data_IF_008526613725
#
_entry.id   IF_008526613725
#
_cell.length_a   1.000
_cell.length_b   1.000
_cell.length_c   1.000
_cell.angle_alpha   90.00
_cell.angle_beta   90.00
_cell.angle_gamma   90.00
#
_symmetry.space_group_name_H-M   'P 1'
#
loop_
_entity.id
_entity.type
_entity.pdbx_description
1 polymer ?
#
# COMPACT_ATOMS: atom_id res chain seq x y z
N UNK A 1 -2.57 18.74 -16.14
CA UNK A 1 -2.30 17.73 -15.59
C UNK A 1 -1.05 17.39 -15.00
N UNK A 2 -0.97 16.96 -13.73
CA UNK A 2 0.34 17.07 -12.52
C UNK A 2 0.29 15.38 -12.89
N UNK A 3 1.27 14.78 -13.60
CA UNK A 3 1.27 13.73 -13.70
C UNK A 3 3.47 13.69 -14.28
N UNK A 4 4.12 12.96 -13.39
CA UNK A 4 5.29 12.39 -13.63
C UNK A 4 5.14 11.56 -15.13
N UNK A 5 6.57 12.04 -15.38
CA UNK A 5 7.02 10.68 -16.57
C UNK A 5 8.63 10.88 -15.78
N UNK A 6 8.87 9.57 -15.80
CA UNK A 6 10.72 9.10 -15.90
C UNK A 6 11.28 8.47 -17.28
N UNK A 7 12.16 8.41 -17.20
CA UNK A 7 12.55 7.82 -18.24
C UNK A 7 13.22 6.64 -16.83
N UNK A 8 13.24 5.72 -18.10
CA UNK A 8 13.57 4.11 -16.68
C UNK A 8 14.97 3.56 -17.83
N UNK A 9 15.75 4.35 -17.33
CA UNK A 9 17.32 3.60 -18.43
C UNK A 9 17.81 2.17 -17.50
N UNK A 10 17.33 2.31 -16.30
CA UNK A 10 17.14 1.15 -15.23
C UNK A 10 16.95 -0.03 -15.82
N UNK A 11 15.62 -0.18 -16.18
CA UNK A 11 14.34 -1.24 -17.03
C UNK A 11 13.82 -1.90 -15.75
N UNK A 12 13.59 -1.31 -14.77
CA UNK A 12 12.72 -1.19 -13.64
C UNK A 12 10.99 -1.46 -14.61
N UNK A 13 10.55 -0.86 -15.74
CA UNK A 13 9.34 -1.32 -16.01
C UNK A 13 9.34 -2.37 -16.80
N UNK A 14 10.74 -3.07 -17.73
CA UNK A 14 10.96 -4.08 -18.00
C UNK A 14 11.31 -5.24 -17.25
N UNK A 15 11.54 -5.05 -16.06
CA UNK A 15 11.04 -6.43 -14.53
C UNK A 15 9.83 -6.66 -14.44
N UNK A 16 8.94 -5.32 -14.82
CA UNK A 16 7.56 -5.71 -14.56
C UNK A 16 6.29 -6.25 -15.60
N UNK A 17 7.15 -6.18 -17.15
CA UNK A 17 6.23 -6.61 -17.97
C UNK A 17 6.91 -8.29 -17.30
N UNK A 18 8.05 -8.57 -17.69
CA UNK A 18 8.57 -9.95 -17.36
C UNK A 18 7.98 -10.52 -16.53
N UNK A 19 7.60 -10.15 -15.50
CA UNK A 19 7.09 -11.05 -13.98
C UNK A 19 5.67 -10.79 -14.15
N UNK A 20 4.97 -9.84 -15.16
CA UNK A 20 3.64 -10.16 -15.23
C UNK A 20 3.48 -10.77 -16.51
N UNK A 21 4.31 -11.26 -17.67
CA UNK A 21 4.28 -11.74 -18.86
C UNK A 21 3.51 -10.92 -19.75
N UNK A 22 3.94 -9.86 -19.84
CA UNK A 22 3.49 -8.68 -20.77
C UNK A 22 4.20 -8.51 -21.93
N UNK A 23 3.48 -8.92 -22.58
CA UNK A 23 4.16 -9.01 -24.08
C UNK A 23 3.94 -7.88 -25.61
N UNK A 24 3.37 -6.99 -24.77
CA UNK A 24 3.25 -5.08 -25.62
C UNK A 24 2.79 -4.26 -24.73
N UNK A 25 2.99 -2.95 -25.78
CA UNK A 25 2.37 -1.71 -25.37
C UNK A 25 1.25 -1.06 -25.78
N UNK A 26 0.76 -0.53 -25.30
CA UNK A 26 0.75 0.25 -24.01
C UNK A 26 0.02 -0.44 -23.13
N UNK A 27 0.65 -0.91 -21.80
CA UNK A 27 0.35 -1.34 -21.33
C UNK A 27 0.27 -0.64 -19.44
N UNK A 28 -0.54 -0.77 -18.09
CA UNK A 28 -0.64 -0.06 -17.23
C UNK A 28 -0.49 -0.77 -16.40
N UNK A 29 -0.18 -0.53 -15.29
CA UNK A 29 -0.15 -1.37 -13.92
C UNK A 29 -0.59 -0.34 -12.66
N UNK A 30 -2.14 -0.60 -12.13
CA UNK A 30 -2.22 -0.06 -11.32
C UNK A 30 -2.04 -0.29 -9.75
N UNK A 31 -0.81 0.44 -8.86
CA UNK A 31 -0.55 0.50 -7.35
C UNK A 31 -1.17 1.01 -6.69
N UNK A 32 -1.31 0.04 -5.53
CA UNK A 32 -2.21 0.52 -4.06
C UNK A 32 -0.98 1.58 -2.93
N UNK A 33 -1.53 1.61 -2.29
CA UNK A 33 -1.20 2.45 -1.71
C UNK A 33 -0.50 1.32 -0.60
N UNK A 34 -0.82 -0.18 -0.46
CA UNK A 34 -0.42 -1.40 0.07
C UNK A 34 1.29 -1.34 -1.17
N UNK A 35 1.35 -1.35 -1.96
CA UNK A 35 2.51 -1.33 -2.84
C UNK A 35 2.03 -2.63 -3.43
N UNK A 36 1.34 -2.65 -3.49
CA UNK A 36 0.55 -4.15 -4.82
C UNK A 36 -0.21 -4.00 -5.95
N UNK A 37 0.19 -4.28 -6.52
CA UNK A 37 -0.72 -4.44 -7.99
C UNK A 37 -1.76 -4.63 -8.07
N UNK A 38 -3.13 -4.24 -8.00
CA UNK A 38 -4.04 -4.40 -8.09
C UNK A 38 -5.16 -4.59 -9.20
N UNK A 39 -4.00 -4.18 -10.23
CA UNK A 39 -4.77 -4.55 -11.91
C UNK A 39 -3.62 -4.35 -12.90
N UNK A 40 -3.31 -5.05 -13.75
CA UNK A 40 -2.59 -4.53 -14.74
C UNK A 40 -3.29 -5.17 -16.35
N UNK A 41 -3.22 -4.56 -17.17
CA UNK A 41 -4.03 -4.56 -18.63
C UNK A 41 -3.54 -3.32 -19.74
N UNK A 42 -4.22 -3.67 -20.69
CA UNK A 42 -4.35 -2.12 -21.52
C UNK A 42 -5.55 -0.92 -21.33
N UNK A 43 -4.54 0.10 -21.17
CA UNK A 43 -5.69 1.40 -20.11
C UNK A 43 -6.69 1.69 -20.66
N UNK A 44 -6.61 1.28 -22.04
CA UNK A 44 -8.11 1.55 -22.74
C UNK A 44 -8.91 0.30 -22.51
N UNK A 45 -9.08 -0.63 -21.62
CA UNK A 45 -10.38 -1.35 -21.58
C UNK A 45 -11.17 -0.78 -20.31
N UNK A 46 -12.54 -1.07 -20.09
CA UNK A 46 -13.11 -0.58 -19.24
C UNK A 46 -13.01 -0.98 -17.89
N UNK A 47 -12.22 -2.28 -17.79
CA UNK A 47 -11.82 -2.66 -16.54
C UNK A 47 -10.57 -1.99 -15.67
N UNK A 48 -9.50 -1.04 -16.44
CA UNK A 48 -9.11 0.00 -16.03
C UNK A 48 -9.48 0.90 -14.88
N UNK A 49 -10.69 1.50 -15.59
CA UNK A 49 -11.55 2.77 -14.42
C UNK A 49 -12.26 2.27 -13.50
N UNK A 50 -12.54 0.81 -14.02
CA UNK A 50 -13.64 -0.35 -12.54
C UNK A 50 -12.01 0.06 -11.53
N UNK A 51 -11.03 -0.81 -12.03
CA UNK A 51 -9.98 -0.98 -10.83
C UNK A 51 -9.55 -0.29 -10.50
N UNK A 52 -9.60 1.11 -10.70
CA UNK A 52 -9.14 2.36 -10.26
C UNK A 52 -10.40 2.85 -8.81
N UNK A 53 -11.50 3.04 -9.21
CA UNK A 53 -12.63 3.04 -8.53
C UNK A 53 -12.62 2.24 -7.57
N UNK A 54 -12.14 0.81 -7.77
CA UNK A 54 -12.16 -0.32 -6.73
C UNK A 54 -10.95 0.01 -5.91
N UNK A 55 -9.69 0.68 -6.71
CA UNK A 55 -8.70 0.51 -5.40
C UNK A 55 -8.94 2.21 -4.42
N UNK A 56 -9.53 2.73 -4.60
CA UNK A 56 -9.49 4.55 -3.97
C UNK A 56 -10.90 4.29 -3.11
N UNK A 57 -12.16 3.36 -3.50
CA UNK A 57 -13.32 2.67 -2.50
C UNK A 57 -12.42 2.02 -1.51
N UNK A 58 -11.40 0.70 -1.88
CA UNK A 58 -11.13 0.47 -1.01
C UNK A 58 -10.40 0.57 -0.22
N UNK A 59 -9.81 2.23 -0.58
CA UNK A 59 -8.91 2.86 0.58
C UNK A 59 -9.61 3.93 1.11
N UNK A 60 -10.97 4.23 1.08
CA UNK A 60 -11.42 4.96 1.84
C UNK A 60 -12.61 4.10 2.96
N UNK A 61 -12.89 2.80 2.09
CA UNK A 61 -13.47 1.89 3.36
C UNK A 61 -12.76 1.09 4.03
N UNK A 62 -11.18 1.30 3.95
CA UNK A 62 -9.86 0.56 5.48
C UNK A 62 -10.58 2.07 6.21
N UNK A 63 -10.85 1.31 7.61
CA UNK A 63 -10.91 2.03 9.06
C UNK A 63 -9.89 2.99 9.51
N UNK A 64 -9.61 4.25 9.31
CA UNK A 64 -8.63 4.42 10.24
C UNK A 64 -8.79 4.34 11.87
N UNK A 65 -7.34 3.80 12.02
CA UNK A 65 -7.89 3.46 13.62
C UNK A 65 -6.60 4.45 14.06
N UNK A 66 -7.70 5.53 14.73
CA UNK A 66 -7.01 6.59 15.77
C UNK A 66 -6.27 5.94 17.27
N UNK A 67 -4.78 6.22 16.86
CA UNK A 67 -3.95 6.01 17.83
C UNK A 67 -3.72 7.14 18.74
N UNK A 68 -3.82 8.28 18.17
CA UNK A 68 -3.32 9.76 18.86
C UNK A 68 -4.20 9.74 20.88
N UNK A 69 -3.15 9.65 21.21
CA UNK A 69 -3.43 9.90 22.94
C UNK A 69 -3.42 8.43 23.44
N UNK A 70 -3.15 7.31 23.05
CA UNK A 70 -2.98 6.02 23.26
C UNK A 70 -1.70 5.40 24.07
N UNK A 71 -2.44 4.97 25.05
CA UNK A 71 -1.32 4.64 25.99
C UNK A 71 -0.87 3.21 25.74
N UNK A 72 0.84 2.37 25.82
CA UNK A 72 1.07 1.28 25.65
C UNK A 72 0.02 -0.04 26.00
N UNK A 73 -0.36 0.30 26.87
CA UNK A 73 -1.14 -1.05 27.46
C UNK A 73 -2.78 -0.60 26.66
N UNK A 74 -3.02 0.63 25.87
CA UNK A 74 -4.51 0.20 25.58
C UNK A 74 -3.58 -0.13 24.17
N UNK A 75 -2.62 -0.01 23.15
CA UNK A 75 -2.40 -0.33 22.06
C UNK A 75 -2.26 -1.80 22.73
N UNK A 76 -1.30 -2.47 22.84
CA UNK A 76 -1.17 -3.66 23.60
C UNK A 76 -2.68 -4.84 24.04
N UNK A 77 -3.98 -4.00 23.64
CA UNK A 77 -4.92 -4.63 23.76
C UNK A 77 -6.02 -4.75 22.73
N UNK A 78 -4.99 -3.60 21.30
CA UNK A 78 -5.51 -3.41 20.25
C UNK A 78 -5.34 -5.19 18.95
N UNK A 79 -5.99 -5.68 18.55
CA UNK A 79 -5.78 -6.50 17.31
C UNK A 79 -4.37 -6.26 16.64
N UNK A 80 -3.50 -7.07 16.56
CA UNK A 80 -1.90 -7.87 15.37
C UNK A 80 -2.67 -6.44 14.32
N UNK A 81 -3.37 -6.86 13.73
CA UNK A 81 -4.27 -6.53 12.41
C UNK A 81 -4.14 -5.40 12.61
N UNK A 82 -4.89 -4.35 13.50
CA UNK A 82 -4.80 -2.85 13.19
C UNK A 82 -3.69 -2.16 13.76
N UNK A 83 -3.00 -3.00 14.86
CA UNK A 83 -1.31 -1.99 14.72
C UNK A 83 -0.91 -2.39 13.26
N UNK A 84 -0.75 -3.01 12.72
CA UNK A 84 -0.25 -3.55 11.59
C UNK A 84 -0.44 -2.70 10.57
N UNK A 85 -1.79 -1.91 10.77
CA UNK A 85 -2.86 -0.90 9.71
C UNK A 85 -2.28 -0.16 9.88
N UNK A 86 -2.18 0.55 11.29
CA UNK A 86 -1.78 1.94 11.74
C UNK A 86 0.30 1.99 11.07
N UNK A 87 0.76 1.26 11.12
CA UNK A 87 2.45 1.24 10.72
C UNK A 87 1.73 1.57 9.28
N UNK A 88 1.36 0.89 8.70
CA UNK A 88 1.23 0.84 7.38
C UNK A 88 0.80 2.36 6.89
N UNK A 89 -0.42 2.66 7.37
CA UNK A 89 -0.66 4.02 6.86
C UNK A 89 0.15 5.04 6.87
N UNK A 90 1.10 4.88 7.81
CA UNK A 90 2.14 5.97 8.65
C UNK A 90 3.62 5.40 7.51
N UNK A 91 3.05 4.37 6.70
CA UNK A 91 4.41 4.10 5.60
C UNK A 91 5.17 3.28 6.46
N UNK A 92 5.06 2.92 7.30
CA UNK A 92 6.45 1.84 8.15
C UNK A 92 5.67 0.57 8.08
N UNK A 93 6.82 -0.68 7.35
CA UNK A 93 6.74 -2.14 7.14
C UNK A 93 6.88 -2.56 8.39
N UNK A 94 6.01 -3.66 8.72
CA UNK A 94 6.05 -4.35 9.59
C UNK A 94 6.52 -5.69 9.80
N UNK A 95 7.49 -5.67 8.76
CA UNK A 95 8.30 -6.94 7.98
C UNK A 95 9.53 -7.48 8.99
N UNK A 96 9.71 -6.52 10.16
CA UNK A 96 10.93 -6.13 11.07
C UNK A 96 10.12 -6.49 12.58
N UNK A 97 9.12 -6.54 12.83
CA UNK A 97 8.31 -6.60 13.63
C UNK A 97 7.81 -7.86 14.63
N UNK A 98 8.66 -8.58 14.89
CA UNK A 98 8.52 -10.08 15.48
C UNK A 98 7.28 -10.10 16.17
N UNK A 99 7.20 -9.47 17.12
CA UNK A 99 6.48 -9.02 18.32
C UNK A 99 5.45 -8.00 18.38
N UNK A 100 4.19 -8.54 19.09
CA UNK A 100 3.55 -7.14 19.51
C UNK A 100 3.89 -6.22 20.23
N UNK A 101 4.90 -6.29 20.60
CA UNK A 101 5.20 -5.54 22.08
C UNK A 101 6.48 -4.49 21.08
N UNK A 102 6.98 -4.80 19.79
CA UNK A 102 7.71 -4.48 18.74
C UNK A 102 6.77 -3.17 18.26
N UNK A 103 6.15 -3.89 17.49
CA UNK A 103 4.40 -3.07 17.03
C UNK A 103 4.35 -1.90 17.36
N UNK A 104 4.07 -2.17 19.02
CA UNK A 104 3.49 -0.39 20.10
C UNK A 104 4.74 0.25 20.32
N UNK A 105 5.74 -0.29 20.90
CA UNK A 105 6.77 0.54 20.81
C UNK A 105 7.05 1.31 19.67
N UNK A 106 6.95 0.92 18.22
CA UNK A 106 7.32 1.96 16.98
C UNK A 106 5.82 2.65 16.77
N UNK A 107 4.80 2.15 16.70
CA UNK A 107 3.52 3.21 17.37
C UNK A 107 3.91 4.38 18.08
N UNK A 108 4.43 4.47 19.73
CA UNK A 108 4.61 5.15 20.29
C UNK A 108 5.43 6.00 19.89
N UNK A 109 6.60 5.83 19.56
CA UNK A 109 7.40 6.35 18.64
C UNK A 109 6.82 7.64 18.05
N UNK A 110 6.42 6.81 16.61
CA UNK A 110 6.28 7.95 15.53
C UNK A 110 4.72 8.20 14.91
N UNK A 111 3.66 7.36 15.69
CA UNK A 111 2.10 7.49 15.49
C UNK A 111 0.96 8.43 16.55
N UNK A 112 2.17 8.33 17.84
CA UNK A 112 1.20 9.20 18.44
C UNK A 112 1.19 10.23 18.90
#
# INVERSE_FOLDING_TARGET
MDYRVALDDAGSAQAYMDRYSVGGIPHAFLVDHNMKVRWHGHPAEPSFETAIQQAVNDMKAQKKIDVKGKNRDELMRMPIRDLKQVLSEHGISAAGLPEKGDLVAVILDKCV
#
